data_IF_892628684197
#
_entry.id   IF_892628684197
#
_cell.length_a   1.000
_cell.length_b   1.000
_cell.length_c   1.000
_cell.angle_alpha   90.00
_cell.angle_beta   90.00
_cell.angle_gamma   90.00
#
_symmetry.space_group_name_H-M   'P 1'
#
loop_
_entity.id
_entity.type
_entity.pdbx_description
1 polymer ?
#
# COMPACT_ATOMS: atom_id res chain seq x y z
N UNK A 1 23.58 17.31 -6.04
CA UNK A 1 22.69 16.72 -7.69
C UNK A 1 24.24 15.70 -7.92
N UNK A 2 23.75 14.06 -7.44
CA UNK A 2 24.74 13.18 -8.32
C UNK A 2 23.91 12.12 -8.34
N UNK A 3 23.96 11.26 -9.12
CA UNK A 3 23.22 9.98 -9.83
C UNK A 3 24.07 9.03 -9.38
N UNK A 4 23.89 8.48 -8.35
CA UNK A 4 24.57 7.12 -7.93
C UNK A 4 23.58 6.05 -8.77
N UNK A 5 23.54 5.62 -10.30
CA UNK A 5 23.10 4.52 -10.64
C UNK A 5 23.70 3.14 -10.17
N UNK A 6 23.96 2.91 -9.03
CA UNK A 6 24.20 1.39 -9.11
C UNK A 6 23.61 0.36 -10.37
N UNK A 7 24.69 -0.53 -10.47
CA UNK A 7 24.45 -1.11 -11.83
C UNK A 7 23.02 -1.87 -11.55
N UNK A 8 21.69 -1.92 -12.52
CA UNK A 8 20.86 -2.28 -13.11
C UNK A 8 21.93 -3.91 -12.94
N UNK A 9 21.66 -4.48 -12.44
CA UNK A 9 21.64 -6.28 -12.80
C UNK A 9 19.93 -6.17 -13.38
N UNK A 10 20.34 -6.57 -14.66
CA UNK A 10 18.85 -6.94 -15.17
C UNK A 10 18.24 -8.08 -14.66
N UNK A 11 17.00 -7.31 -13.94
CA UNK A 11 15.94 -7.53 -13.19
C UNK A 11 15.26 -8.80 -14.01
N UNK A 12 14.89 -9.62 -13.32
CA UNK A 12 14.10 -10.82 -13.99
C UNK A 12 12.96 -10.23 -14.81
N UNK A 13 13.01 -9.71 -15.83
CA UNK A 13 11.44 -9.53 -16.83
C UNK A 13 10.10 -10.12 -16.30
N UNK A 14 9.42 -9.57 -15.89
CA UNK A 14 8.11 -10.25 -15.79
C UNK A 14 7.50 -11.02 -17.10
N UNK A 15 7.02 -11.97 -16.91
CA UNK A 15 6.50 -13.08 -18.01
C UNK A 15 5.61 -11.77 -18.89
N UNK A 16 5.40 -12.09 -20.15
CA UNK A 16 4.60 -11.62 -20.80
C UNK A 16 2.95 -11.77 -20.55
N UNK A 17 2.76 -13.15 -19.99
CA UNK A 17 0.79 -12.90 -19.40
C UNK A 17 0.91 -12.12 -18.43
N UNK A 18 1.95 -11.23 -18.35
CA UNK A 18 1.07 -9.95 -17.19
C UNK A 18 0.49 -9.35 -18.15
N UNK A 19 0.71 -8.82 -19.42
CA UNK A 19 0.16 -7.92 -20.06
C UNK A 19 -1.44 -8.10 -20.35
N UNK A 20 -1.69 -9.73 -20.45
CA UNK A 20 -3.27 -9.50 -20.63
C UNK A 20 -3.87 -9.31 -19.59
N UNK A 21 -3.38 -8.29 -18.10
CA UNK A 21 -4.01 -7.92 -17.04
C UNK A 21 -4.50 -6.62 -17.96
N UNK A 22 -3.77 -6.06 -18.67
CA UNK A 22 -4.27 -4.75 -19.37
C UNK A 22 -5.85 -4.60 -19.69
N UNK A 23 -6.18 -6.13 -20.46
CA UNK A 23 -7.63 -5.36 -21.23
C UNK A 23 -8.66 -5.94 -20.28
N UNK A 24 -8.29 -6.87 -19.46
CA UNK A 24 -8.62 -7.72 -18.06
C UNK A 24 -9.40 -6.85 -17.13
N UNK A 25 -8.66 -5.32 -17.08
CA UNK A 25 -8.59 -4.59 -15.70
C UNK A 25 -9.22 -3.36 -16.49
N UNK A 26 -8.58 -2.83 -17.21
CA UNK A 26 -8.94 -1.76 -17.90
C UNK A 26 -10.18 -1.61 -18.53
N UNK A 27 -11.09 -2.84 -19.77
CA UNK A 27 -12.31 -2.79 -20.50
C UNK A 27 -13.51 -2.20 -19.51
N UNK A 28 -13.80 -3.06 -17.97
CA UNK A 28 -14.41 -2.98 -17.18
C UNK A 28 -14.39 -1.19 -16.72
N UNK A 29 -13.07 -0.79 -16.38
CA UNK A 29 -13.45 0.53 -16.20
C UNK A 29 -13.95 1.48 -16.81
N UNK A 30 -13.36 1.21 -18.11
CA UNK A 30 -13.52 1.68 -19.14
C UNK A 30 -15.39 1.77 -19.93
N UNK A 31 -16.06 0.57 -19.65
CA UNK A 31 -17.31 0.46 -19.66
C UNK A 31 -18.29 1.16 -18.64
N UNK A 32 -17.26 0.91 -17.56
CA UNK A 32 -17.86 1.53 -15.99
C UNK A 32 -17.90 3.41 -16.11
N UNK A 33 -16.90 3.80 -17.08
CA UNK A 33 -17.10 4.97 -17.58
C UNK A 33 -18.14 5.46 -18.69
N UNK A 34 -18.45 4.46 -19.46
CA UNK A 34 -19.36 4.98 -20.45
C UNK A 34 -21.06 4.52 -19.70
N UNK A 35 -21.14 3.83 -18.60
CA UNK A 35 -22.43 3.94 -17.81
C UNK A 35 -22.30 5.08 -17.18
N UNK A 36 -21.48 5.96 -16.73
CA UNK A 36 -21.38 6.59 -15.40
C UNK A 36 -22.09 7.83 -17.08
N UNK A 37 -20.98 8.07 -18.06
CA UNK A 37 -21.26 9.04 -18.83
C UNK A 37 -22.70 9.34 -19.73
N UNK A 38 -23.04 7.85 -19.66
CA UNK A 38 -24.68 8.02 -20.16
C UNK A 38 -25.47 7.91 -19.43
N UNK A 39 -25.28 7.70 -18.07
CA UNK A 39 -26.50 7.70 -16.95
C UNK A 39 -26.78 9.54 -16.35
N UNK A 40 -25.23 10.03 -16.61
CA UNK A 40 -25.35 11.63 -16.28
C UNK A 40 -25.83 12.28 -17.36
N UNK A 41 -25.64 12.35 -18.72
CA UNK A 41 -25.80 12.65 -20.19
C UNK A 41 -27.81 12.73 -20.25
N UNK A 42 -28.07 11.59 -20.07
CA UNK A 42 -29.65 11.21 -19.40
C UNK A 42 -29.99 12.25 -18.84
N UNK A 43 -29.03 13.20 -17.61
CA UNK A 43 -30.08 13.68 -16.36
C UNK A 43 -29.71 15.10 -17.45
N UNK A 44 -28.35 15.12 -17.52
CA UNK A 44 -28.17 16.89 -17.85
C UNK A 44 -28.75 17.32 -19.32
N UNK A 45 -28.77 16.49 -20.65
CA UNK A 45 -29.70 16.53 -21.68
C UNK A 45 -31.52 16.52 -21.58
N UNK A 46 -31.70 15.94 -20.54
CA UNK A 46 -33.13 15.37 -20.94
C UNK A 46 -34.37 16.77 -20.58
N UNK A 47 -35.03 16.55 -21.49
CA UNK A 47 -35.86 17.87 -20.96
C UNK A 47 -37.16 17.45 -19.94
N UNK A 48 -36.65 17.03 -18.72
CA UNK A 48 -37.25 15.95 -17.99
C UNK A 48 -36.85 16.56 -16.67
N UNK A 49 -37.59 17.47 -15.89
CA UNK A 49 -37.63 17.31 -14.32
C UNK A 49 -37.53 16.04 -13.71
N UNK A 50 -35.97 16.25 -12.63
CA UNK A 50 -35.54 15.17 -12.22
C UNK A 50 -35.72 15.64 -10.44
N UNK A 51 -36.30 14.84 -9.83
CA UNK A 51 -36.45 15.28 -8.58
C UNK A 51 -34.75 15.38 -7.63
N UNK A 52 -34.62 16.01 -6.78
CA UNK A 52 -33.41 15.88 -6.03
C UNK A 52 -32.62 14.74 -5.54
N UNK A 53 -33.91 14.03 -5.06
CA UNK A 53 -33.36 12.43 -4.82
C UNK A 53 -32.87 11.31 -5.30
N UNK A 54 -33.56 12.03 -6.99
CA UNK A 54 -32.82 10.94 -8.07
C UNK A 54 -31.13 11.15 -8.34
N UNK A 55 -30.81 12.41 -8.59
CA UNK A 55 -29.65 13.55 -8.58
C UNK A 55 -28.71 12.96 -7.75
N UNK A 56 -29.20 13.09 -6.22
CA UNK A 56 -28.64 12.55 -4.60
C UNK A 56 -28.01 10.87 -5.26
N UNK A 57 -29.08 10.19 -5.69
CA UNK A 57 -29.15 9.01 -5.77
C UNK A 57 -27.52 8.46 -7.25
N UNK A 58 -28.15 9.43 -7.87
CA UNK A 58 -27.03 9.04 -9.08
C UNK A 58 -25.64 9.21 -8.38
N UNK A 59 -25.56 10.32 -7.89
CA UNK A 59 -24.22 10.99 -7.45
C UNK A 59 -23.98 10.23 -6.28
N UNK A 60 -24.49 9.51 -5.72
CA UNK A 60 -24.33 8.67 -4.21
C UNK A 60 -23.43 7.56 -5.14
N UNK A 61 -24.49 6.70 -5.91
CA UNK A 61 -23.87 5.76 -6.69
C UNK A 61 -22.56 5.77 -7.41
N UNK A 62 -22.39 6.53 -8.07
CA UNK A 62 -20.94 6.80 -9.07
C UNK A 62 -19.94 8.01 -8.75
N UNK A 63 -19.79 8.10 -6.88
CA UNK A 63 -18.92 8.98 -6.51
C UNK A 63 -17.40 8.79 -6.30
N UNK A 64 -17.52 7.34 -5.93
CA UNK A 64 -16.08 6.47 -5.81
C UNK A 64 -15.47 6.23 -7.17
N UNK A 65 -16.21 6.08 -8.00
CA UNK A 65 -15.80 6.19 -9.59
C UNK A 65 -15.32 7.56 -9.82
N UNK A 66 -16.14 8.42 -9.91
CA UNK A 66 -15.76 9.66 -10.20
C UNK A 66 -14.57 10.56 -9.25
N UNK A 67 -14.08 9.88 -8.07
CA UNK A 67 -12.91 10.15 -7.67
C UNK A 67 -11.96 9.26 -8.35
N UNK A 68 -12.17 8.47 -8.82
CA UNK A 68 -11.03 7.99 -9.79
C UNK A 68 -10.24 6.53 -9.00
N UNK A 69 -10.77 6.67 -7.54
CA UNK A 69 -10.62 4.92 -6.56
C UNK A 69 -10.99 3.93 -6.87
N UNK A 70 -12.31 3.91 -7.27
CA UNK A 70 -12.81 2.80 -7.28
C UNK A 70 -12.82 2.03 -8.56
N UNK A 71 -11.59 1.57 -9.24
CA UNK A 71 -11.67 0.52 -10.12
C UNK A 71 -11.96 -0.75 -10.41
N UNK A 72 -11.70 -1.75 -9.19
CA UNK A 72 -12.03 -2.51 -8.97
C UNK A 72 -12.31 -3.76 -9.97
N UNK A 73 -10.55 -3.68 -9.90
CA UNK A 73 -10.27 -4.91 -10.76
C UNK A 73 -10.28 -6.07 -10.38
N UNK A 74 -10.72 -7.11 -11.54
CA UNK A 74 -11.25 -8.85 -11.31
C UNK A 74 -9.75 -9.06 -10.55
N UNK A 75 -10.23 -10.75 -9.80
CA UNK A 75 -8.78 -11.25 -9.95
C UNK A 75 -8.38 -12.10 -11.11
N UNK A 76 -6.88 -11.41 -10.72
CA UNK A 76 -6.12 -12.42 -11.99
C UNK A 76 -4.45 -12.21 -11.62
N UNK A 77 -3.62 -12.16 -12.73
CA UNK A 77 -2.61 -12.48 -12.29
C UNK A 77 -1.52 -11.42 -11.55
N UNK A 78 -2.13 -10.11 -11.51
CA UNK A 78 -1.24 -8.75 -10.75
C UNK A 78 -2.28 -8.85 -9.09
N UNK A 79 -3.82 -9.58 -9.05
CA UNK A 79 -4.93 -8.96 -8.41
C UNK A 79 -4.69 -10.47 -7.85
N UNK A 80 -4.66 -10.89 -6.25
CA UNK A 80 -5.33 -12.09 -5.77
C UNK A 80 -6.29 -11.94 -4.37
N UNK A 81 -7.18 -11.67 -5.36
CA UNK A 81 -8.41 -11.68 -3.91
C UNK A 81 -8.94 -13.11 -3.09
N UNK A 82 -8.51 -14.21 -3.79
CA UNK A 82 -9.23 -15.13 -3.39
C UNK A 82 -7.72 -16.16 -2.55
N UNK A 83 -6.65 -15.42 -2.57
CA UNK A 83 -5.95 -15.68 -1.43
C UNK A 83 -5.71 -14.18 -0.52
N UNK A 84 -5.97 -13.30 -0.43
CA UNK A 84 -5.99 -12.57 0.33
C UNK A 84 -6.96 -12.36 1.13
N UNK A 85 -6.30 -12.01 2.53
CA UNK A 85 -7.07 -11.98 4.27
C UNK A 85 -7.73 -10.45 3.96
N UNK A 86 -8.47 -10.37 3.18
CA UNK A 86 -9.28 -9.19 3.38
C UNK A 86 -9.74 -8.17 4.50
N UNK A 87 -10.07 -9.57 5.68
CA UNK A 87 -10.45 -8.91 7.06
C UNK A 87 -9.07 -8.27 7.64
N UNK A 88 -7.85 -8.06 7.37
CA UNK A 88 -6.95 -8.10 8.19
C UNK A 88 -6.69 -6.28 7.97
N UNK A 89 -6.94 -5.78 6.75
CA UNK A 89 -7.09 -4.35 6.32
C UNK A 89 -8.47 -4.00 5.69
N UNK A 90 -9.09 -3.83 6.16
CA UNK A 90 -10.96 -3.89 6.05
C UNK A 90 -11.47 -3.01 5.15
N UNK A 91 -10.74 -1.55 4.97
CA UNK A 91 -11.12 -0.65 4.11
C UNK A 91 -10.09 0.06 3.27
N UNK A 92 -8.77 -1.30 2.81
CA UNK A 92 -7.78 -1.25 1.91
C UNK A 92 -8.18 -2.62 0.95
N UNK A 93 -9.01 -1.82 -0.30
CA UNK A 93 -9.62 -2.53 -1.13
C UNK A 93 -8.62 -3.44 -1.71
N UNK A 94 -8.65 -5.21 -1.83
CA UNK A 94 -7.76 -5.48 -2.84
C UNK A 94 -8.54 -5.05 -4.66
N UNK A 95 -7.42 -5.30 -5.35
CA UNK A 95 -7.94 -4.62 -6.95
C UNK A 95 -8.48 -3.15 -6.55
N UNK A 96 -8.50 -2.06 -5.83
CA UNK A 96 -8.21 -0.87 -5.81
C UNK A 96 -7.15 -0.06 -5.51
N UNK A 97 -7.31 1.14 -5.66
CA UNK A 97 -6.42 2.16 -5.37
C UNK A 97 -5.84 2.10 -3.67
N UNK A 98 -4.80 2.10 -3.25
CA UNK A 98 -4.15 1.99 -2.06
C UNK A 98 -4.50 3.24 -1.87
N UNK A 99 -5.55 3.22 -0.57
CA UNK A 99 -6.39 4.77 0.39
C UNK A 99 -5.29 5.21 0.75
N UNK A 100 -4.68 6.71 0.05
CA UNK A 100 -3.93 7.23 0.75
C UNK A 100 -4.42 8.05 2.24
N UNK A 101 -3.18 7.97 2.84
CA UNK A 101 -2.65 9.25 4.31
C UNK A 101 -2.19 9.83 4.71
N UNK A 102 -1.80 10.78 5.30
CA UNK A 102 -0.77 11.32 5.92
C UNK A 102 -0.10 10.38 7.57
N UNK A 103 0.75 9.77 7.41
CA UNK A 103 1.50 9.12 8.32
C UNK A 103 2.65 10.12 8.69
N UNK A 104 3.70 9.87 9.72
CA UNK A 104 4.47 10.91 10.25
C UNK A 104 6.19 10.37 10.00
N UNK A 105 7.07 10.60 9.61
CA UNK A 105 8.35 9.32 9.02
C UNK A 105 9.15 9.16 10.98
N UNK A 106 9.31 7.91 10.57
CA UNK A 106 10.30 7.78 12.21
C UNK A 106 11.67 8.57 12.83
N UNK A 107 12.06 8.79 11.47
CA UNK A 107 13.89 9.02 11.77
C UNK A 107 13.59 10.91 11.83
N UNK A 108 12.51 11.35 11.53
CA UNK A 108 12.84 13.31 12.20
C UNK A 108 11.03 12.96 11.61
N UNK A 109 10.12 13.83 13.15
CA UNK A 109 9.06 14.12 12.79
C UNK A 109 7.99 14.94 11.36
N UNK A 110 8.61 14.59 10.57
CA UNK A 110 7.98 14.70 9.09
C UNK A 110 7.02 14.52 9.08
N UNK A 111 5.68 14.78 8.45
CA UNK A 111 4.57 14.67 8.18
C UNK A 111 4.59 14.16 6.24
N UNK A 112 4.11 13.13 6.26
CA UNK A 112 4.01 12.37 4.85
C UNK A 112 2.88 12.14 4.15
N UNK A 113 2.26 12.59 2.99
CA UNK A 113 1.40 11.82 2.19
C UNK A 113 1.94 10.14 2.06
N UNK A 114 1.40 9.70 2.17
CA UNK A 114 1.24 8.00 1.56
C UNK A 114 1.80 7.99 -0.08
N UNK A 115 1.23 8.65 -1.13
CA UNK A 115 1.80 9.06 -2.24
C UNK A 115 2.52 9.53 -2.59
N UNK A 116 3.71 10.01 -1.62
CA UNK A 116 4.67 10.83 -2.07
C UNK A 116 5.89 9.09 -1.41
N UNK A 117 5.47 8.83 -0.62
CA UNK A 117 6.10 7.31 -0.27
C UNK A 117 6.19 6.42 -1.71
N UNK A 118 4.77 5.92 -1.95
CA UNK A 118 4.63 5.07 -2.81
C UNK A 118 4.52 6.09 -4.62
N UNK A 119 6.30 5.67 -4.93
CA UNK A 119 6.57 6.52 -6.23
C UNK A 119 6.35 5.62 -7.07
N UNK A 120 5.84 5.75 -8.61
CA UNK A 120 5.78 5.06 -9.63
C UNK A 120 6.89 4.89 -10.38
N UNK A 121 8.25 3.99 -10.06
CA UNK A 121 9.20 4.01 -10.33
C UNK A 121 9.08 2.35 -10.25
N UNK A 122 7.94 1.92 -10.79
CA UNK A 122 8.39 0.43 -11.67
C UNK A 122 8.38 -0.49 -10.45
N UNK A 123 8.66 0.07 -9.23
CA UNK A 123 8.63 -0.97 -7.88
C UNK A 123 7.24 -1.47 -7.44
N UNK A 124 7.05 -2.98 -7.22
CA UNK A 124 6.17 -3.79 -5.96
C UNK A 124 6.41 -2.81 -4.66
N UNK A 125 5.61 -2.55 -3.71
CA UNK A 125 6.52 -2.37 -2.82
C UNK A 125 5.23 -3.26 -1.06
N UNK A 126 5.82 -3.82 -0.29
CA UNK A 126 5.15 -4.11 0.36
C UNK A 126 5.05 -3.56 1.51
N UNK A 127 3.92 -3.48 2.02
CA UNK A 127 3.53 -2.69 3.22
C UNK A 127 3.32 -3.16 4.32
N UNK A 128 4.53 -3.51 5.59
CA UNK A 128 4.33 -3.59 6.88
C UNK A 128 3.65 -3.14 7.75
N UNK A 129 2.06 -3.47 8.01
CA UNK A 129 1.47 -3.07 9.51
C UNK A 129 1.47 -3.72 10.64
N UNK A 130 2.53 -3.41 11.35
CA UNK A 130 2.68 -4.51 12.75
C UNK A 130 2.04 -4.34 13.69
N UNK A 131 0.94 -3.39 13.28
CA UNK A 131 0.28 -2.63 14.68
C UNK A 131 1.37 -2.04 15.70
N UNK A 132 1.41 -1.91 16.94
CA UNK A 132 1.99 -1.38 18.29
C UNK A 132 3.28 -2.03 18.60
N UNK A 133 4.19 -1.78 18.00
CA UNK A 133 5.57 -2.22 17.99
C UNK A 133 6.05 -1.98 19.62
N UNK A 134 5.35 -1.13 20.41
CA UNK A 134 6.10 -1.31 22.08
C UNK A 134 5.91 -2.27 22.73
N UNK A 135 4.72 -2.85 22.06
CA UNK A 135 4.24 -4.58 22.93
C UNK A 135 5.13 -5.51 22.22
N UNK A 136 6.33 -6.19 22.85
CA UNK A 136 6.54 -7.03 22.92
C UNK A 136 6.83 -8.74 22.01
N UNK A 137 5.59 -9.13 21.72
CA UNK A 137 5.32 -9.67 21.61
C UNK A 137 5.12 -9.36 19.29
N UNK A 138 4.56 -8.12 19.36
CA UNK A 138 4.24 -7.44 18.11
C UNK A 138 5.54 -7.08 17.57
N UNK A 139 6.40 -6.81 17.94
CA UNK A 139 7.88 -6.31 17.86
C UNK A 139 8.65 -8.05 17.69
N UNK A 140 8.05 -8.55 18.34
CA UNK A 140 9.21 -10.36 18.08
C UNK A 140 8.03 -10.76 16.53
N UNK A 141 7.27 -10.75 16.26
CA UNK A 141 6.33 -11.07 15.21
C UNK A 141 6.75 -10.35 13.94
N UNK A 142 6.87 -9.15 13.93
CA UNK A 142 7.70 -8.50 12.79
C UNK A 142 9.35 -8.90 12.87
N UNK A 143 10.03 -8.98 13.84
CA UNK A 143 11.02 -9.24 13.52
C UNK A 143 11.15 -11.02 12.85
N UNK A 144 10.31 -11.58 13.09
CA UNK A 144 10.14 -12.91 12.51
C UNK A 144 9.97 -13.05 11.31
N UNK A 145 8.94 -11.88 10.75
CA UNK A 145 8.37 -11.67 9.22
C UNK A 145 9.58 -11.22 8.56
N UNK A 146 10.18 -9.89 8.91
CA UNK A 146 11.58 -9.66 8.37
C UNK A 146 13.20 -10.68 8.39
N UNK A 147 12.98 -11.28 9.32
CA UNK A 147 13.92 -12.75 9.00
C UNK A 147 13.73 -13.35 7.91
N UNK A 148 12.23 -13.87 8.21
CA UNK A 148 11.74 -15.14 6.67
C UNK A 148 11.81 -14.24 5.42
N UNK A 149 11.68 -12.81 5.16
CA UNK A 149 11.35 -12.45 4.27
C UNK A 149 12.75 -12.25 3.66
N UNK A 150 13.91 -11.95 4.14
CA UNK A 150 15.58 -11.40 4.14
C UNK A 150 16.16 -13.08 3.91
N UNK A 151 15.63 -13.88 4.82
CA UNK A 151 16.50 -15.16 4.32
C UNK A 151 15.82 -15.83 3.30
N UNK A 152 14.88 -15.91 2.76
CA UNK A 152 14.15 -16.47 1.13
C UNK A 152 14.67 -15.34 0.02
N UNK A 153 15.23 -14.02 0.42
CA UNK A 153 15.31 -13.22 -0.63
C UNK A 153 17.11 -12.54 -0.47
N UNK A 154 18.18 -13.52 -0.41
CA UNK A 154 19.50 -13.28 0.20
C UNK A 154 20.00 -12.51 -1.14
N UNK A 155 20.01 -10.55 -1.17
CA UNK A 155 20.66 -10.00 -1.89
C UNK A 155 20.30 -8.90 -2.61
N UNK A 156 18.61 -9.21 -2.50
CA UNK A 156 17.75 -7.80 -3.55
C UNK A 156 18.01 -6.67 -2.51
N UNK A 157 18.90 -5.57 -3.02
CA UNK A 157 18.89 -4.35 -2.24
C UNK A 157 17.01 -3.43 -2.65
N UNK A 158 16.44 -4.33 -2.60
CA UNK A 158 15.03 -3.83 -2.47
C UNK A 158 14.63 -3.46 -1.24
N UNK A 159 14.57 -2.11 -0.33
CA UNK A 159 13.81 -1.62 0.63
C UNK A 159 12.28 -2.07 0.69
N UNK A 160 11.96 -2.93 1.10
CA UNK A 160 10.69 -3.41 0.70
C UNK A 160 9.42 -3.35 1.96
N UNK A 161 10.14 -2.54 2.72
CA UNK A 161 9.22 -2.85 4.18
C UNK A 161 8.71 -1.23 4.75
N UNK A 162 7.80 -0.74 4.83
CA UNK A 162 6.97 0.39 5.19
C UNK A 162 5.85 -0.28 6.67
N UNK A 163 6.69 0.25 7.58
CA UNK A 163 6.08 -0.55 8.93
C UNK A 163 5.87 1.46 9.98
N UNK A 164 4.92 1.34 10.90
CA UNK A 164 4.36 2.04 12.02
C UNK A 164 4.50 1.32 13.01
N UNK A 165 4.59 2.03 14.31
CA UNK A 165 3.95 2.47 16.08
C UNK A 165 4.04 3.36 16.60
N UNK A 166 2.78 3.37 17.19
CA UNK A 166 2.83 5.19 17.91
C UNK A 166 4.14 5.55 18.44
N UNK A 167 4.33 6.93 17.64
CA UNK A 167 5.28 7.96 18.32
C UNK A 167 4.65 8.87 19.03
N UNK A 168 5.55 8.33 20.24
CA UNK A 168 5.29 9.62 21.36
C UNK A 168 6.40 11.11 21.58
N UNK A 169 5.79 12.02 21.46
CA UNK A 169 6.38 13.18 21.15
C UNK A 169 6.56 13.45 23.29
N UNK A 170 6.55 12.42 23.61
CA UNK A 170 6.74 12.11 25.19
C UNK A 170 8.51 11.95 25.69
N UNK A 171 8.77 12.54 26.27
CA UNK A 171 10.34 12.49 27.07
C UNK A 171 11.03 10.81 27.02
N UNK A 172 10.09 9.63 26.51
CA UNK A 172 10.79 8.38 26.09
C UNK A 172 10.09 8.03 24.81
N UNK A 173 10.87 8.08 23.93
CA UNK A 173 11.20 7.61 22.93
C UNK A 173 10.47 5.99 22.68
N UNK A 174 9.21 5.25 22.40
CA UNK A 174 8.66 4.08 22.87
C UNK A 174 9.61 2.84 22.04
N UNK A 175 10.46 3.22 21.07
CA UNK A 175 10.82 2.85 20.49
C UNK A 175 12.01 3.39 19.36
N UNK A 176 13.20 3.60 19.79
CA UNK A 176 14.01 4.44 18.57
C UNK A 176 14.09 3.22 17.26
N UNK A 177 14.91 4.18 16.09
CA UNK A 177 15.19 3.71 15.02
C UNK A 177 16.07 2.21 14.50
N UNK A 178 16.83 2.19 15.57
CA UNK A 178 17.90 1.41 15.56
C UNK A 178 17.51 -0.26 16.67
N UNK A 179 15.92 0.06 17.15
CA UNK A 179 15.50 -1.18 17.47
C UNK A 179 14.73 -1.96 16.32
N UNK A 180 14.05 -1.43 15.27
CA UNK A 180 13.43 -2.02 14.06
C UNK A 180 14.40 -2.95 13.67
N UNK A 181 13.32 -3.74 13.18
CA UNK A 181 14.24 -5.12 12.48
C UNK A 181 15.31 -4.47 11.54
N UNK A 182 16.27 -4.96 10.93
CA UNK A 182 17.21 -4.42 9.43
C UNK A 182 15.97 -4.02 8.21
N UNK A 183 15.54 -5.15 8.02
CA UNK A 183 14.72 -5.22 6.75
C UNK A 183 13.74 -3.69 6.86
N UNK A 184 13.63 -2.76 8.11
CA UNK A 184 12.74 -1.93 7.57
C UNK A 184 13.47 -0.49 8.20
N UNK A 185 14.45 -1.02 8.10
CA UNK A 185 15.33 0.05 8.01
C UNK A 185 15.98 0.79 6.98
N UNK A 186 15.68 0.12 6.26
CA UNK A 186 16.05 0.02 4.65
C UNK A 186 17.48 -0.20 4.24
N UNK A 187 18.38 0.04 3.16
CA UNK A 187 19.42 -0.16 2.99
C UNK A 187 20.62 0.47 3.45
N UNK A 188 21.55 0.18 4.15
CA UNK A 188 22.77 1.02 4.52
C UNK A 188 23.47 1.63 3.35
N UNK A 189 24.27 2.63 3.22
CA UNK A 189 24.72 3.05 2.53
C UNK A 189 25.89 3.19 3.35
N UNK A 190 27.25 2.03 3.18
CA UNK A 190 28.59 2.24 3.47
C UNK A 190 29.59 3.22 3.29
N UNK A 191 29.24 4.01 2.28
CA UNK A 191 29.75 5.31 1.31
C UNK A 191 29.62 6.44 1.78
N UNK A 192 28.20 6.27 2.61
CA UNK A 192 27.47 7.48 3.04
C UNK A 192 27.65 7.26 4.97
N UNK A 193 28.41 6.21 5.26
CA UNK A 193 28.09 5.57 7.04
C UNK A 193 26.37 5.67 7.50
N UNK A 194 25.52 5.03 6.86
CA UNK A 194 24.00 5.62 7.25
C UNK A 194 22.96 5.30 6.23
N UNK A 195 21.70 5.02 7.24
CA UNK A 195 20.65 4.13 6.40
C UNK A 195 19.84 4.65 5.63
N UNK A 196 18.92 4.01 4.65
CA UNK A 196 18.11 4.59 4.51
C UNK A 196 16.68 5.42 5.06
N UNK A 197 16.82 6.10 5.83
CA UNK A 197 15.91 6.34 6.82
C UNK A 197 14.25 6.43 6.34
N UNK A 198 13.97 6.92 5.06
CA UNK A 198 12.73 7.00 4.47
C UNK A 198 11.98 5.33 4.53
N UNK A 199 11.94 5.09 5.08
CA UNK A 199 11.20 3.31 5.10
C UNK A 199 10.55 3.23 6.27
N UNK A 200 10.74 3.96 7.50
CA UNK A 200 9.87 3.71 8.74
C UNK A 200 9.05 4.63 8.84
N UNK A 201 7.20 4.52 8.73
CA UNK A 201 6.50 5.53 9.00
C UNK A 201 5.64 5.47 9.93
N UNK A 202 5.33 6.18 11.12
CA UNK A 202 4.25 6.67 12.24
C UNK A 202 2.90 7.04 11.71
N UNK A 203 2.15 6.17 11.95
CA UNK A 203 0.93 7.19 12.09
C UNK A 203 0.35 7.58 13.49
N UNK A 204 0.64 8.72 13.72
CA UNK A 204 0.58 9.50 14.81
C UNK A 204 0.34 10.63 15.00
N UNK A 205 0.02 11.50 15.35
CA UNK A 205 -0.76 13.40 15.51
C UNK A 205 0.26 14.10 15.40
N UNK A 206 0.24 14.88 14.39
CA UNK A 206 0.97 16.03 14.36
C UNK A 206 0.39 17.52 14.71
N UNK A 207 0.36 17.90 15.78
CA UNK A 207 -0.49 19.13 16.11
C UNK A 207 -0.37 20.16 15.22
N UNK A 208 0.78 20.20 14.61
CA UNK A 208 0.61 21.42 13.75
C UNK A 208 0.73 20.82 11.95
N UNK A 209 -0.30 19.78 11.95
CA UNK A 209 -1.01 19.42 10.32
C UNK A 209 -1.95 18.83 10.76
N UNK A 210 -3.49 19.52 10.23
CA UNK A 210 -4.72 18.89 10.91
C UNK A 210 -4.90 17.52 10.10
N UNK A 211 -4.26 17.26 9.23
CA UNK A 211 -4.68 16.26 8.55
C UNK A 211 -4.30 14.59 8.82
N UNK A 212 -2.74 15.30 9.95
CA UNK A 212 -1.93 14.03 9.78
C UNK A 212 -2.44 13.90 11.51
N UNK A 213 -3.67 13.15 11.18
CA UNK A 213 -4.23 12.97 13.06
C UNK A 213 -4.41 11.88 13.21
N UNK A 214 -3.18 11.02 12.93
CA UNK A 214 -2.94 9.31 13.76
C UNK A 214 -4.26 9.02 13.81
N UNK A 215 -4.69 8.65 12.55
CA UNK A 215 -6.19 7.78 12.28
C UNK A 215 -5.98 6.84 10.65
N UNK A 216 -4.35 6.85 10.67
CA UNK A 216 -4.41 5.90 9.01
C UNK A 216 -4.80 4.20 9.28
N UNK A 217 -4.60 3.73 10.82
CA UNK A 217 -4.66 2.59 10.58
C UNK A 217 -6.18 2.71 10.68
N UNK A 218 -6.94 3.31 11.21
CA UNK A 218 -8.65 3.22 11.42
C UNK A 218 -8.77 3.53 9.97
N UNK A 219 -8.67 4.25 9.23
CA UNK A 219 -9.28 4.38 8.07
C UNK A 219 -8.74 3.30 7.51
N UNK A 220 -7.95 2.47 7.48
CA UNK A 220 -7.08 1.20 6.58
C UNK A 220 -8.36 -0.16 7.20
N UNK A 221 -8.82 0.35 8.26
CA UNK A 221 -9.18 -1.01 8.86
C UNK A 221 -8.73 -1.69 9.41
N UNK A 222 -7.32 -1.74 9.81
CA UNK A 222 -6.57 -2.82 10.52
C UNK A 222 -6.24 -2.47 11.84
N UNK A 223 -6.23 -3.58 11.89
CA UNK A 223 -6.33 -3.88 13.66
C UNK A 223 -4.88 -3.80 14.60
N UNK A 224 -4.57 -2.86 15.34
CA UNK A 224 -3.62 -2.24 15.96
C UNK A 224 -2.77 -3.78 16.44
N UNK A 225 -3.54 -4.78 16.89
CA UNK A 225 -3.20 -5.73 17.93
C UNK A 225 -2.10 -7.09 16.85
N UNK A 226 -3.08 -7.42 15.94
CA UNK A 226 -2.82 -8.68 14.81
C UNK A 226 -2.27 -7.77 13.12
N UNK A 227 -2.28 -6.56 12.87
CA UNK A 227 -1.69 -5.96 11.75
C UNK A 227 -1.93 -6.59 10.60
N UNK A 228 -1.29 -5.76 9.52
CA UNK A 228 -1.63 -6.40 7.79
C UNK A 228 -0.27 -6.25 7.34
N UNK A 229 -0.02 -7.27 6.17
CA UNK A 229 0.73 -6.72 5.41
C UNK A 229 -0.19 -6.59 3.83
N UNK A 230 0.42 -5.82 2.78
CA UNK A 230 -0.47 -5.57 1.85
C UNK A 230 0.77 -5.20 0.58
N UNK A 231 0.53 -6.04 -0.28
CA UNK A 231 1.68 -5.20 -1.75
C UNK A 231 0.39 -4.90 -2.55
N UNK A 232 1.78 -3.47 -2.66
CA UNK A 232 1.12 -2.78 -3.68
C UNK A 232 1.94 -2.19 -5.14
N UNK A 233 1.35 -2.66 -6.12
CA UNK A 233 1.57 -2.48 -7.25
C UNK A 233 2.72 -1.42 -7.68
N UNK A 234 3.57 -1.24 -8.58
CA UNK A 234 4.05 0.19 -9.34
C UNK A 234 3.16 1.12 -9.92
N UNK A 235 1.70 0.69 -9.77
CA UNK A 235 0.52 1.61 -10.28
C UNK A 235 -0.45 1.94 -9.03
N UNK A 236 0.23 1.65 -8.27
CA UNK A 236 -0.58 2.04 -6.83
C UNK A 236 -1.95 1.61 -6.48
N UNK A 237 -1.53 0.43 -7.07
CA UNK A 237 -3.34 -0.49 -7.09
C UNK A 237 -2.76 -1.47 -5.86
N UNK A 238 -3.20 -2.12 -5.14
CA UNK A 238 -3.46 -3.13 -4.24
C UNK A 238 -3.50 -4.49 -4.92
N UNK A 239 -2.41 -5.12 -4.59
CA UNK A 239 -2.32 -6.88 -5.24
C UNK A 239 -3.08 -7.60 -4.60
N UNK A 240 -2.35 -7.69 -3.41
CA UNK A 240 -2.67 -8.64 -2.36
C UNK A 240 -2.67 -8.12 -0.52
N UNK A 241 -3.44 -8.74 0.13
CA UNK A 241 -3.46 -8.65 1.70
C UNK A 241 -3.21 -9.89 2.40
N UNK A 242 -2.68 -9.99 3.05
CA UNK A 242 -2.42 -10.83 4.37
C UNK A 242 -1.67 -10.93 5.71
N UNK A 243 -2.08 -11.57 6.72
CA UNK A 243 -1.75 -11.56 8.24
C UNK A 243 0.16 -11.07 8.24
N UNK A 244 0.26 -10.49 9.23
CA UNK A 244 1.87 -10.41 9.77
C UNK A 244 2.61 -11.76 9.30
N UNK A 245 2.01 -13.05 9.81
CA UNK A 245 2.55 -13.73 9.74
C UNK A 245 2.74 -14.71 8.45
N UNK A 246 1.88 -14.55 7.41
CA UNK A 246 2.06 -15.15 6.15
C UNK A 246 2.60 -14.98 4.88
N UNK A 247 4.29 -15.03 5.19
CA UNK A 247 5.11 -14.92 4.42
C UNK A 247 5.01 -15.78 3.61
N UNK A 248 4.33 -17.08 3.38
CA UNK A 248 4.49 -18.00 2.49
C UNK A 248 3.05 -17.24 1.42
N UNK A 249 2.16 -17.00 1.75
CA UNK A 249 0.91 -16.56 0.82
C UNK A 249 1.85 -15.44 0.26
N UNK A 250 2.57 -14.20 0.84
CA UNK A 250 3.38 -12.86 0.04
C UNK A 250 4.31 -13.60 -1.00
N UNK A 251 5.34 -14.84 -0.65
CA UNK A 251 5.97 -15.35 -1.22
C UNK A 251 5.29 -16.06 -2.81
N UNK A 252 3.73 -16.46 -2.31
CA UNK A 252 3.43 -17.00 -3.32
C UNK A 252 2.42 -16.24 -4.71
N UNK A 253 2.25 -14.94 -3.78
CA UNK A 253 1.59 -13.76 -4.82
C UNK A 253 2.91 -13.73 -6.01
N UNK A 254 4.13 -13.06 -5.04
CA UNK A 254 5.09 -13.54 -6.61
C UNK A 254 5.57 -14.49 -6.90
N UNK A 255 5.76 -15.18 -6.60
CA UNK A 255 6.03 -16.60 -7.36
C UNK A 255 4.65 -16.55 -8.30
N UNK A 256 3.66 -16.46 -8.62
CA UNK A 256 2.41 -16.20 -9.51
C UNK A 256 2.85 -15.46 -10.50
N UNK A 257 3.40 -14.40 -10.13
CA UNK A 257 4.12 -13.35 -11.01
C UNK A 257 4.87 -13.82 -12.06
N UNK A 258 5.66 -14.09 -11.28
CA UNK A 258 6.85 -15.04 -12.12
C UNK A 258 6.69 -16.43 -12.75
N UNK A 259 5.90 -17.23 -11.81
CA UNK A 259 5.08 -18.64 -12.63
C UNK A 259 4.28 -18.33 -13.90
N UNK A 260 3.63 -17.13 -14.01
CA UNK A 260 2.57 -17.41 -15.17
C UNK A 260 2.90 -18.08 -16.34
N UNK A 261 3.31 -19.57 -16.59
CA UNK A 261 3.70 -19.99 -17.69
C UNK A 261 3.66 -21.71 -16.77
#
# INVERSE_FOLDING_TARGET
MAIANGSSQSGKKAPPAILTSYEAERHPVAQMLIDYDRAWSQMFMGNTAHSSNDIVAKFTKYRAFSHGRAMNYPDGPLISRQTSLQSAAKNVKVGESFPHDYVVLHANPQEWITTKILRADGRFRIILLPGDLAIADRMDRARQFCDKLTSSRPGSEDSLLYTRYPYPFANEVAIRFEDLPEAMRGQFDPECFGWEYETAFVDAKLPAVAECDGKAYERWGVDEHNGAVVVVRPDMHVGWIGAVEDVEGLEGYFESLSKSF
#
